data_IF_401646375105
#
_entry.id   IF_401646375105
#
_cell.length_a   1.000
_cell.length_b   1.000
_cell.length_c   1.000
_cell.angle_alpha   90.00
_cell.angle_beta   90.00
_cell.angle_gamma   90.00
#
_symmetry.space_group_name_H-M   'P 1'
#
loop_
_entity.id
_entity.type
_entity.pdbx_description
1 polymer ?
#
# COMPACT_ATOMS: atom_id res chain seq x y z
N UNK A 1 38.09 -26.39 55.51
CA UNK A 1 36.67 -27.50 55.61
C UNK A 1 35.76 -27.17 55.97
N UNK A 2 34.58 -26.78 55.68
CA UNK A 2 33.45 -26.73 54.13
C UNK A 2 32.82 -25.53 54.41
N UNK A 3 32.09 -24.90 53.59
CA UNK A 3 31.85 -25.36 52.24
C UNK A 3 30.75 -25.29 52.34
N UNK A 4 29.52 -24.27 52.63
CA UNK A 4 28.16 -23.99 52.25
C UNK A 4 27.29 -23.19 51.39
N UNK A 5 28.19 -23.08 50.27
CA UNK A 5 27.09 -22.88 48.83
C UNK A 5 25.61 -22.57 49.25
N UNK A 6 24.60 -21.83 49.69
CA UNK A 6 23.32 -21.66 49.12
C UNK A 6 23.30 -21.41 47.82
N UNK A 7 23.08 -22.17 47.20
CA UNK A 7 22.13 -22.12 46.04
C UNK A 7 21.47 -20.69 45.81
N UNK A 8 21.91 -19.87 44.80
CA UNK A 8 20.77 -18.58 44.73
C UNK A 8 19.91 -19.49 43.58
N UNK A 9 18.52 -19.37 44.10
CA UNK A 9 17.13 -19.64 43.47
C UNK A 9 17.33 -18.97 42.16
N UNK A 10 17.49 -19.81 41.58
CA UNK A 10 17.00 -19.34 39.57
C UNK A 10 15.34 -18.72 39.36
N UNK A 11 16.20 -17.42 38.96
CA UNK A 11 14.76 -16.74 38.23
C UNK A 11 13.43 -16.94 38.22
N UNK A 12 12.73 -15.93 39.11
CA UNK A 12 11.55 -15.82 38.76
C UNK A 12 11.60 -14.78 36.93
N UNK A 13 10.67 -16.57 35.99
CA UNK A 13 10.68 -16.39 34.93
C UNK A 13 9.33 -15.00 34.61
N UNK A 14 9.84 -14.34 34.32
CA UNK A 14 8.83 -12.47 34.18
C UNK A 14 7.59 -12.67 33.52
N UNK A 15 6.52 -12.76 34.12
CA UNK A 15 5.28 -13.33 33.62
C UNK A 15 4.90 -12.81 32.95
N UNK A 16 5.55 -11.99 32.17
CA UNK A 16 4.52 -10.89 31.22
C UNK A 16 5.30 -11.02 29.91
N UNK A 17 6.69 -12.21 29.69
CA UNK A 17 6.25 -11.95 27.86
C UNK A 17 5.95 -14.08 27.78
N UNK A 18 5.49 -13.93 26.88
CA UNK A 18 5.70 -15.84 26.06
C UNK A 18 7.05 -15.99 25.64
N UNK A 19 7.63 -16.81 26.15
CA UNK A 19 8.13 -17.57 25.75
C UNK A 19 8.46 -17.86 24.39
N UNK A 20 9.75 -17.92 24.07
CA UNK A 20 9.85 -17.92 22.14
C UNK A 20 9.21 -17.15 21.08
N UNK A 21 8.83 -15.48 21.82
CA UNK A 21 8.89 -14.38 20.96
C UNK A 21 10.24 -14.27 19.80
N UNK A 22 9.47 -14.15 18.78
CA UNK A 22 10.26 -14.06 17.70
C UNK A 22 9.88 -12.40 17.45
N UNK A 23 8.99 -12.18 17.36
CA UNK A 23 8.83 -9.77 17.52
C UNK A 23 7.42 -10.27 18.47
N UNK A 24 7.93 -8.21 19.04
CA UNK A 24 7.02 -8.07 19.99
C UNK A 24 6.91 -9.59 20.96
N UNK A 25 5.49 -9.58 21.28
CA UNK A 25 4.95 -11.12 21.95
C UNK A 25 4.29 -12.23 21.19
N UNK A 26 4.51 -12.30 19.79
CA UNK A 26 4.04 -13.45 18.83
C UNK A 26 5.55 -14.33 19.24
N UNK A 27 4.85 -15.57 19.16
CA UNK A 27 5.53 -16.90 18.49
C UNK A 27 6.05 -16.99 17.24
N UNK A 28 6.83 -17.32 16.43
CA UNK A 28 6.66 -17.63 15.03
C UNK A 28 5.05 -18.04 14.74
N UNK A 29 4.45 -18.80 15.08
CA UNK A 29 3.36 -19.40 14.27
C UNK A 29 2.07 -18.18 14.80
N UNK A 30 2.22 -17.17 15.73
CA UNK A 30 1.43 -16.24 15.88
C UNK A 30 1.86 -15.53 14.96
N UNK A 31 3.09 -15.03 14.58
CA UNK A 31 3.45 -13.70 14.12
C UNK A 31 2.95 -14.07 12.09
N UNK A 32 3.34 -15.69 12.08
CA UNK A 32 2.07 -15.87 10.65
C UNK A 32 1.33 -15.94 10.35
N UNK A 33 0.33 -15.90 11.80
CA UNK A 33 -1.24 -15.81 11.50
C UNK A 33 -1.73 -14.56 11.60
N UNK A 34 -0.65 -13.58 11.77
CA UNK A 34 -0.46 -11.64 11.93
C UNK A 34 -0.30 -11.57 10.65
N UNK A 35 0.12 -12.11 9.77
CA UNK A 35 0.81 -11.44 8.00
C UNK A 35 0.02 -12.81 6.89
N UNK A 36 -1.02 -13.29 7.58
CA UNK A 36 -2.08 -14.39 6.86
C UNK A 36 -3.55 -13.02 6.29
N UNK A 37 -3.26 -12.61 5.31
CA UNK A 37 -4.35 -12.02 5.27
C UNK A 37 -5.43 -12.65 4.61
N UNK A 38 -5.13 -13.85 3.62
CA UNK A 38 -5.99 -14.85 3.06
C UNK A 38 -6.58 -16.27 3.89
N UNK A 39 -5.58 -16.51 5.14
CA UNK A 39 -5.79 -17.14 6.00
C UNK A 39 -6.69 -16.69 7.40
N UNK A 40 -7.03 -15.36 7.50
CA UNK A 40 -8.21 -14.27 8.28
C UNK A 40 -9.14 -14.05 7.76
N UNK A 41 -9.48 -14.68 6.33
CA UNK A 41 -10.65 -14.24 5.46
C UNK A 41 -11.02 -15.10 4.98
N UNK A 42 -12.21 -15.91 5.46
CA UNK A 42 -12.71 -17.24 4.86
C UNK A 42 -13.18 -17.38 3.64
N UNK A 43 -14.12 -16.13 3.40
CA UNK A 43 -15.05 -15.55 2.21
C UNK A 43 -14.08 -14.66 1.02
N UNK A 44 -13.07 -13.96 1.50
CA UNK A 44 -12.11 -13.44 1.04
C UNK A 44 -12.45 -13.51 -0.70
N UNK A 45 -11.85 -15.02 -1.31
CA UNK A 45 -12.16 -15.37 -2.63
C UNK A 45 -13.39 -14.63 -3.34
N UNK A 46 -14.47 -14.86 -2.76
CA UNK A 46 -15.80 -14.05 -3.37
C UNK A 46 -15.53 -12.17 -3.68
N UNK A 47 -14.74 -11.65 -2.76
CA UNK A 47 -13.92 -10.32 -3.25
C UNK A 47 -13.28 -10.02 -4.43
N UNK A 48 -12.18 -11.20 -4.17
CA UNK A 48 -11.29 -11.11 -5.13
C UNK A 48 -12.13 -11.42 -6.79
N UNK A 49 -13.08 -12.36 -6.66
CA UNK A 49 -13.72 -12.74 -7.78
C UNK A 49 -14.66 -11.19 -8.14
N UNK A 50 -15.39 -11.13 -7.00
CA UNK A 50 -16.04 -9.65 -7.53
C UNK A 50 -14.79 -8.49 -8.28
N UNK A 51 -14.33 -8.29 -7.79
CA UNK A 51 -13.25 -7.09 -8.05
C UNK A 51 -12.60 -7.59 -9.25
N UNK A 52 -12.09 -8.92 -9.81
CA UNK A 52 -11.72 -9.40 -11.30
C UNK A 52 -12.63 -9.01 -12.10
N UNK A 53 -14.38 -9.23 -11.64
CA UNK A 53 -14.88 -9.29 -12.92
C UNK A 53 -15.46 -8.10 -13.14
N UNK A 54 -15.67 -7.49 -11.99
CA UNK A 54 -15.26 -5.62 -12.59
C UNK A 54 -14.75 -5.12 -13.21
N UNK A 55 -13.75 -5.16 -12.84
CA UNK A 55 -12.13 -4.77 -13.80
C UNK A 55 -12.41 -5.17 -15.12
N UNK A 56 -12.32 -6.24 -15.01
CA UNK A 56 -12.51 -6.53 -16.70
C UNK A 56 -13.94 -5.74 -17.17
N UNK A 57 -15.64 -5.71 -17.32
CA UNK A 57 -16.11 -5.09 -17.01
C UNK A 57 -16.07 -3.64 -17.24
N UNK A 58 -15.02 -2.79 -16.46
CA UNK A 58 -14.90 -1.75 -16.46
C UNK A 58 -13.99 -1.32 -17.72
N UNK A 59 -12.81 -1.86 -17.64
CA UNK A 59 -11.98 -2.07 -19.11
C UNK A 59 -12.74 -1.82 -20.29
N UNK A 60 -13.71 -3.05 -20.22
CA UNK A 60 -14.31 -3.39 -21.47
C UNK A 60 -15.68 -1.84 -22.02
N UNK A 61 -16.20 -1.37 -21.02
CA UNK A 61 -17.14 -0.45 -21.00
C UNK A 61 -16.49 0.95 -20.56
N UNK A 62 -15.40 1.24 -20.31
CA UNK A 62 -15.00 2.56 -20.43
C UNK A 62 -13.72 2.44 -21.37
N UNK A 63 -12.76 4.50 -21.74
CA UNK A 63 -12.11 4.56 -22.48
C UNK A 63 -10.88 4.13 -21.91
N UNK A 64 -10.10 3.12 -21.78
CA UNK A 64 -8.99 2.56 -21.39
C UNK A 64 -8.11 2.03 -22.19
N UNK A 65 -6.78 2.65 -22.00
CA UNK A 65 -5.56 2.08 -23.05
C UNK A 65 -4.81 1.16 -22.07
N UNK A 66 -4.98 -0.18 -22.49
CA UNK A 66 -4.07 -1.11 -21.78
C UNK A 66 -2.71 -1.41 -21.93
N UNK A 67 -2.20 -1.90 -20.95
CA UNK A 67 -0.62 -2.27 -20.64
C UNK A 67 0.16 -1.43 -21.72
N UNK A 68 -0.03 0.09 -21.55
CA UNK A 68 0.63 1.34 -21.46
C UNK A 68 2.21 0.70 -20.95
N UNK A 69 3.14 1.03 -21.85
CA UNK A 69 4.76 0.45 -21.23
C UNK A 69 5.33 1.92 -20.55
N UNK A 70 5.89 1.48 -19.60
CA UNK A 70 7.02 2.40 -18.69
C UNK A 70 8.01 2.25 -18.85
N UNK A 71 8.29 1.09 -18.69
CA UNK A 71 9.56 0.31 -18.55
C UNK A 71 10.29 -1.34 -19.22
N UNK A 72 11.20 -1.86 -19.32
CA UNK A 72 12.05 -1.99 -20.57
C UNK A 72 11.22 -3.86 -20.03
N UNK A 73 10.80 -4.25 -19.04
CA UNK A 73 9.53 -5.35 -18.94
C UNK A 73 8.79 -5.78 -19.79
N UNK A 74 7.76 -6.21 -19.71
CA UNK A 74 6.56 -6.65 -20.09
C UNK A 74 5.71 -6.39 -18.66
N UNK A 75 6.15 -6.79 -17.54
CA UNK A 75 5.58 -5.88 -16.25
C UNK A 75 5.25 -4.44 -15.87
N UNK A 76 6.15 -3.69 -16.55
CA UNK A 76 6.37 -2.76 -16.43
C UNK A 76 5.44 -1.47 -17.37
N UNK A 77 3.73 -1.70 -17.02
CA UNK A 77 2.66 -1.62 -17.78
C UNK A 77 1.76 -0.52 -16.95
N UNK A 78 1.37 -0.08 -17.77
CA UNK A 78 0.16 0.72 -16.85
C UNK A 78 -1.14 0.68 -17.57
N UNK A 79 -2.40 0.68 -17.02
CA UNK A 79 -3.58 0.98 -17.55
C UNK A 79 -3.86 2.16 -16.99
N UNK A 80 -4.43 2.87 -18.51
CA UNK A 80 -5.00 4.41 -18.45
C UNK A 80 -6.57 4.66 -18.83
N UNK A 81 -6.78 4.96 -17.79
CA UNK A 81 -8.43 5.78 -18.36
C UNK A 81 -8.50 7.26 -18.08
N UNK A 82 -8.14 8.12 -19.24
CA UNK A 82 -8.18 9.28 -19.32
C UNK A 82 -9.19 9.94 -18.66
N UNK A 83 -8.95 11.32 -18.09
CA UNK A 83 -10.02 12.34 -18.24
C UNK A 83 -10.68 13.01 -19.22
N UNK A 84 -11.83 13.12 -19.25
CA UNK A 84 -12.86 13.87 -20.44
C UNK A 84 -11.89 15.39 -20.61
N UNK A 85 -12.19 15.80 -19.14
CA UNK A 85 -10.78 17.68 -19.62
C UNK A 85 -9.33 17.35 -18.91
N UNK A 86 -8.49 17.96 -20.41
CA UNK A 86 -7.40 18.45 -20.11
C UNK A 86 -6.96 19.37 -18.70
N UNK A 87 -6.18 18.89 -17.94
CA UNK A 87 -5.33 19.53 -16.90
C UNK A 87 -6.39 19.08 -15.74
N UNK A 88 -6.89 17.68 -15.67
CA UNK A 88 -7.74 16.81 -14.97
C UNK A 88 -6.65 16.32 -13.50
N UNK A 89 -6.66 16.43 -12.34
CA UNK A 89 -6.07 15.72 -11.61
C UNK A 89 -5.79 13.96 -11.73
N UNK A 90 -5.12 13.75 -11.28
CA UNK A 90 -4.70 12.07 -11.67
C UNK A 90 -4.63 11.43 -10.35
N UNK A 91 -5.52 10.29 -10.14
CA UNK A 91 -5.32 9.04 -9.49
C UNK A 91 -4.46 7.92 -9.54
N UNK A 92 -3.24 7.83 -9.33
CA UNK A 92 -1.94 6.80 -9.78
C UNK A 92 -2.07 5.80 -8.72
N UNK A 93 -2.72 4.68 -9.02
CA UNK A 93 -3.44 3.46 -8.21
C UNK A 93 -2.44 2.63 -7.91
N UNK A 94 -1.85 1.69 -6.93
CA UNK A 94 -0.95 0.96 -7.06
C UNK A 94 -1.84 -0.08 -6.20
N UNK A 95 -1.43 -1.51 -6.89
CA UNK A 95 -2.05 -2.77 -6.87
C UNK A 95 -2.06 -3.21 -5.32
N UNK A 96 -2.44 -4.17 -5.23
CA UNK A 96 -1.90 -5.30 -3.49
C UNK A 96 -1.24 -6.67 -4.08
N UNK A 97 -1.94 -7.45 -3.21
CA UNK A 97 -1.39 -8.63 -3.78
C UNK A 97 0.24 -9.32 -2.92
N UNK A 98 0.61 -8.57 -1.54
CA UNK A 98 1.93 -9.40 -1.14
C UNK A 98 2.73 -9.08 -2.36
N UNK A 99 3.01 -8.33 -3.00
CA UNK A 99 4.33 -8.39 -4.16
C UNK A 99 4.37 -9.71 -5.09
N UNK A 100 3.42 -10.30 -4.64
CA UNK A 100 3.60 -12.07 -5.37
C UNK A 100 2.62 -12.31 -6.16
N UNK A 101 1.98 -11.24 -6.32
CA UNK A 101 0.53 -11.91 -6.94
C UNK A 101 -0.73 -10.47 -7.38
N UNK A 102 -1.77 -10.59 -8.46
CA UNK A 102 -2.21 -9.30 -8.75
C UNK A 102 -1.46 -8.35 -9.55
N UNK A 103 -2.27 -7.83 -10.31
CA UNK A 103 -1.45 -6.91 -11.23
C UNK A 103 -2.14 -5.50 -11.49
N UNK A 104 -1.97 -4.55 -12.28
CA UNK A 104 -2.80 -3.53 -12.37
C UNK A 104 -4.42 -3.53 -13.07
N UNK A 105 -4.33 -4.64 -13.43
CA UNK A 105 -5.73 -5.09 -13.67
C UNK A 105 -6.84 -5.45 -13.01
N UNK A 106 -6.56 -5.73 -11.71
CA UNK A 106 -6.84 -6.07 -10.39
C UNK A 106 -7.43 -5.24 -9.66
N UNK A 107 -7.14 -3.59 -10.05
CA UNK A 107 -7.92 -2.38 -9.74
C UNK A 107 -8.36 -1.32 -10.62
N UNK A 108 -8.38 -1.94 -11.95
CA UNK A 108 -9.21 -1.27 -12.49
C UNK A 108 -10.79 -0.36 -12.51
N UNK A 109 -11.56 -1.31 -11.36
CA UNK A 109 -12.98 -0.92 -10.99
C UNK A 109 -13.15 0.19 -10.64
N UNK A 110 -12.12 0.96 -9.88
CA UNK A 110 -11.99 2.36 -9.33
C UNK A 110 -12.29 3.26 -10.57
N UNK A 111 -11.50 2.86 -11.44
CA UNK A 111 -12.20 4.16 -12.41
C UNK A 111 -13.35 4.57 -12.65
N UNK A 112 -14.23 3.92 -12.31
CA UNK A 112 -15.80 3.96 -12.26
C UNK A 112 -16.19 5.39 -11.25
N UNK A 113 -15.38 5.59 -10.16
CA UNK A 113 -15.58 6.41 -9.07
C UNK A 113 -15.09 7.74 -9.76
N UNK A 114 -13.60 7.36 -10.00
CA UNK A 114 -12.46 8.81 -10.25
C UNK A 114 -13.09 9.18 -12.21
N UNK A 115 -13.04 8.47 -12.60
CA UNK A 115 -13.35 9.15 -14.21
C UNK A 115 -14.56 9.72 -14.20
N UNK A 116 -15.93 9.52 -13.99
CA UNK A 116 -16.81 10.56 -13.85
C UNK A 116 -17.11 11.38 -13.17
N UNK A 117 -16.38 11.82 -11.97
CA UNK A 117 -15.87 12.74 -10.99
C UNK A 117 -14.06 13.51 -11.58
N UNK A 118 -14.13 13.62 -12.99
CA UNK A 118 -13.08 13.96 -13.63
C UNK A 118 -11.75 13.81 -13.66
N UNK A 119 -11.54 12.78 -13.27
CA UNK A 119 -10.31 12.56 -12.67
C UNK A 119 -9.58 11.71 -13.79
N UNK A 120 -8.92 11.38 -14.08
CA UNK A 120 -7.68 10.73 -15.31
C UNK A 120 -7.21 9.64 -13.95
N UNK A 121 -7.33 8.36 -14.16
CA UNK A 121 -7.25 7.47 -13.24
C UNK A 121 -6.11 6.30 -13.79
N UNK A 122 -5.00 6.41 -13.64
CA UNK A 122 -4.17 5.67 -13.68
C UNK A 122 -3.66 4.11 -12.51
N UNK A 123 -3.90 2.78 -13.56
CA UNK A 123 -3.06 1.77 -12.89
C UNK A 123 -1.44 1.42 -12.80
N UNK A 124 -0.72 0.79 -12.10
CA UNK A 124 0.58 0.48 -12.33
C UNK A 124 0.32 -0.60 -12.34
N UNK A 125 1.72 -1.60 -13.25
CA UNK A 125 1.62 -3.16 -12.86
C UNK A 125 3.13 -2.75 -12.56
N UNK A 126 3.98 -3.97 -11.61
CA UNK A 126 5.39 -4.43 -11.60
C UNK A 126 5.62 -5.99 -11.08
N UNK A 127 6.67 -6.00 -11.34
CA UNK A 127 7.31 -7.47 -11.20
C UNK A 127 6.95 -8.04 -9.77
N UNK A 128 6.46 -9.11 -9.96
CA UNK A 128 6.38 -9.92 -8.97
C UNK A 128 7.66 -10.76 -8.04
N UNK A 129 7.26 -10.96 -6.70
CA UNK A 129 8.46 -11.55 -5.76
C UNK A 129 8.29 -12.97 -5.67
N UNK A 130 9.23 -13.69 -6.32
CA UNK A 130 10.43 -13.72 -6.03
C UNK A 130 10.97 -13.47 -7.03
N UNK A 131 10.95 -13.10 -7.98
CA UNK A 131 11.56 -12.48 -9.37
C UNK A 131 12.14 -11.41 -9.64
N UNK A 132 11.41 -10.66 -8.64
CA UNK A 132 12.09 -9.24 -8.40
C UNK A 132 12.25 -8.99 -7.16
N UNK A 133 13.37 -7.98 -6.12
CA UNK A 133 13.36 -8.02 -5.06
C UNK A 133 12.30 -6.76 -4.66
N UNK A 134 11.83 -6.88 -3.48
CA UNK A 134 11.26 -5.27 -3.35
C UNK A 134 11.96 -4.21 -3.78
N UNK A 135 13.10 -3.29 -3.44
CA UNK A 135 14.17 -3.17 -4.02
C UNK A 135 13.61 -2.33 -5.75
N UNK A 136 13.84 -3.63 -6.14
CA UNK A 136 13.24 -3.36 -7.82
C UNK A 136 11.97 -2.80 -8.02
N UNK A 137 10.67 -3.49 -7.24
CA UNK A 137 9.16 -3.35 -7.23
C UNK A 137 9.31 -1.95 -6.78
N UNK A 138 10.01 -1.46 -6.01
CA UNK A 138 9.70 0.12 -5.25
C UNK A 138 10.22 1.11 -6.61
N UNK A 139 11.40 0.43 -7.24
CA UNK A 139 11.96 1.51 -8.28
C UNK A 139 11.08 1.16 -9.28
N UNK A 140 10.74 0.16 -9.93
CA UNK A 140 9.40 -0.02 -11.00
C UNK A 140 8.83 0.99 -10.60
N UNK A 141 7.59 1.11 -9.42
CA UNK A 141 6.65 2.17 -9.53
C UNK A 141 6.94 3.35 -9.12
N UNK A 142 7.99 3.58 -8.99
CA UNK A 142 8.44 4.92 -8.96
C UNK A 142 8.68 5.29 -10.51
N UNK A 143 9.28 4.30 -11.27
CA UNK A 143 9.82 4.60 -12.97
C UNK A 143 8.17 4.84 -13.31
N UNK A 144 6.96 4.32 -12.81
CA UNK A 144 5.63 4.29 -13.60
C UNK A 144 5.17 5.94 -12.84
N UNK A 145 5.35 6.31 -11.86
CA UNK A 145 4.64 7.73 -11.25
C UNK A 145 5.55 8.55 -12.27
N UNK A 146 6.91 8.62 -12.52
CA UNK A 146 7.99 9.21 -13.34
C UNK A 146 7.63 9.21 -14.80
N UNK A 147 7.10 8.30 -15.31
CA UNK A 147 6.52 8.03 -16.51
C UNK A 147 4.75 8.87 -16.50
N UNK A 148 3.99 8.74 -15.76
CA UNK A 148 2.63 9.49 -15.40
C UNK A 148 3.44 11.19 -15.42
N UNK A 149 3.69 11.39 -14.66
CA UNK A 149 4.26 13.00 -14.51
C UNK A 149 5.12 13.49 -15.81
N UNK A 150 5.57 12.54 -16.53
CA UNK A 150 5.79 13.54 -18.06
C UNK A 150 4.86 13.34 -19.07
N UNK A 151 4.21 12.17 -19.15
CA UNK A 151 2.95 12.27 -19.92
C UNK A 151 1.58 12.72 -19.26
N UNK A 152 1.58 13.19 -18.57
CA UNK A 152 0.01 13.62 -17.89
C UNK A 152 -1.17 13.97 -19.05
N UNK A 153 -0.09 15.39 -20.01
CA UNK A 153 -1.22 15.85 -20.65
C UNK A 153 -2.05 14.70 -21.93
N UNK A 154 -0.73 13.73 -22.40
CA UNK A 154 -1.25 12.70 -22.96
C UNK A 154 -2.72 11.87 -23.06
N UNK A 155 -3.21 11.69 -21.20
CA UNK A 155 -4.55 11.49 -21.15
C UNK A 155 -5.11 12.63 -20.34
N UNK A 156 -5.24 13.51 -20.25
CA UNK A 156 -6.03 14.73 -19.71
C UNK A 156 -5.50 14.84 -18.34
N UNK A 157 -4.45 14.16 -17.58
CA UNK A 157 -4.34 14.52 -16.46
C UNK A 157 -3.06 15.83 -16.34
N UNK A 158 -3.60 16.67 -15.54
CA UNK A 158 -2.08 17.35 -14.73
C UNK A 158 -0.86 16.57 -14.19
N UNK A 159 0.16 16.99 -14.57
CA UNK A 159 1.26 16.95 -14.14
C UNK A 159 1.86 17.36 -12.22
N UNK A 160 0.99 18.39 -12.19
CA UNK A 160 1.26 19.19 -11.29
C UNK A 160 -0.15 18.37 -9.89
N UNK A 161 -1.13 17.56 -10.78
CA UNK A 161 -1.97 17.49 -9.82
C UNK A 161 -2.39 16.02 -9.25
N UNK A 162 -1.19 15.08 -8.99
CA UNK A 162 -1.16 13.66 -8.80
C UNK A 162 -1.12 13.07 -7.30
N UNK A 163 -2.20 12.50 -7.29
CA UNK A 163 -2.45 11.85 -5.99
C UNK A 163 -2.01 9.76 -6.32
N UNK A 164 -1.34 9.55 -5.28
CA UNK A 164 -1.55 8.38 -5.14
C UNK A 164 -1.82 7.35 -3.95
N UNK A 165 -2.35 6.21 -4.73
CA UNK A 165 -3.66 5.61 -3.81
C UNK A 165 -2.80 3.65 -3.94
N UNK A 166 -2.76 3.27 -2.77
CA UNK A 166 -2.74 2.00 -2.82
C UNK A 166 -3.09 0.91 -1.54
N UNK A 167 -3.21 -0.24 -1.79
CA UNK A 167 -4.03 -0.76 -0.88
C UNK A 167 -2.93 -2.46 -0.94
N UNK A 168 -2.71 -2.93 0.70
CA UNK A 168 -1.52 -3.91 1.32
C UNK A 168 -0.70 -3.80 1.35
N UNK A 169 0.04 -4.20 0.14
CA UNK A 169 1.46 -3.99 -0.72
C UNK A 169 1.23 -2.99 -1.50
N UNK A 170 -0.14 -2.48 -2.03
CA UNK A 170 -0.08 -1.21 -2.49
C UNK A 170 0.52 0.05 -1.97
N UNK A 171 -0.65 -0.50 -0.49
CA UNK A 171 -0.44 0.83 0.40
C UNK A 171 1.33 0.94 1.05
N UNK A 172 1.73 -0.16 1.44
CA UNK A 172 3.61 -0.17 1.18
C UNK A 172 4.24 0.67 0.06
N UNK A 173 3.56 0.52 -0.96
CA UNK A 173 4.40 0.89 -2.01
C UNK A 173 4.28 2.61 -2.02
N UNK A 174 2.72 2.83 -2.00
CA UNK A 174 2.51 4.76 -1.56
C UNK A 174 3.52 4.76 -0.93
N UNK A 175 3.70 4.06 0.59
CA UNK A 175 4.42 4.96 1.87
C UNK A 175 5.32 5.06 1.05
N UNK A 176 6.37 3.77 0.27
CA UNK A 176 7.40 4.34 -0.10
C UNK A 176 7.54 5.62 -1.97
N UNK A 177 6.61 5.50 -2.17
CA UNK A 177 6.27 6.79 -3.14
C UNK A 177 6.28 8.24 -2.33
N UNK A 178 6.15 8.09 -1.31
CA UNK A 178 5.59 9.54 -0.41
C UNK A 178 7.28 9.32 0.32
N UNK A 179 8.11 8.44 0.95
CA UNK A 179 9.59 8.64 0.98
C UNK A 179 10.34 9.78 0.40
N UNK A 180 11.72 10.13 1.22
CA UNK A 180 12.78 10.64 0.26
C UNK A 180 13.48 10.37 -0.02
N UNK A 181 14.47 10.99 -0.82
CA UNK A 181 15.65 10.57 -1.12
C UNK A 181 15.71 9.42 -2.67
N UNK A 182 14.48 9.68 -3.81
CA UNK A 182 14.36 8.94 -4.69
C UNK A 182 14.29 10.59 -5.49
N UNK A 183 13.22 11.12 -5.47
CA UNK A 183 13.18 11.90 -6.41
C UNK A 183 14.12 12.43 -7.23
N UNK A 184 14.67 12.78 -6.78
CA UNK A 184 16.65 13.40 -7.15
C UNK A 184 16.72 12.48 -8.16
N UNK A 185 16.77 11.37 -8.32
CA UNK A 185 17.25 10.35 -9.29
C UNK A 185 16.37 10.68 -10.55
N UNK A 186 15.27 10.85 -10.52
CA UNK A 186 14.58 11.03 -11.71
C UNK A 186 14.02 12.45 -12.24
N UNK A 187 14.78 13.43 -11.04
CA UNK A 187 14.45 14.93 -11.67
C UNK A 187 13.44 15.52 -11.40
N UNK A 188 12.07 14.48 -10.45
CA UNK A 188 10.91 15.11 -10.22
C UNK A 188 11.09 16.23 -9.45
N UNK A 189 9.83 17.24 -8.76
CA UNK A 189 9.86 17.97 -7.89
C UNK A 189 9.28 17.53 -6.60
N UNK A 190 9.91 17.71 -5.73
CA UNK A 190 9.49 17.59 -4.21
C UNK A 190 7.81 17.26 -3.84
N UNK A 191 7.01 18.24 -4.09
CA UNK A 191 6.05 18.28 -4.55
C UNK A 191 4.94 17.51 -5.09
N UNK A 192 5.54 16.68 -5.93
CA UNK A 192 5.14 15.80 -6.82
C UNK A 192 3.68 15.23 -6.65
N UNK A 193 3.72 14.91 -5.34
CA UNK A 193 2.39 13.92 -4.74
C UNK A 193 1.37 15.18 -4.20
N UNK A 194 0.27 15.50 -4.79
CA UNK A 194 -0.30 16.62 -3.56
C UNK A 194 -1.25 16.11 -2.50
N UNK A 195 -1.78 14.32 -2.82
CA UNK A 195 -2.33 13.71 -1.36
C UNK A 195 -1.92 12.01 -1.54
N UNK A 196 -1.88 11.16 -0.56
CA UNK A 196 -1.89 10.34 -0.88
C UNK A 196 -3.59 9.43 0.40
N UNK A 197 -3.44 7.95 -0.02
CA UNK A 197 -4.40 6.96 0.53
C UNK A 197 -4.10 5.96 0.54
N UNK A 198 -3.44 4.87 2.13
CA UNK A 198 -3.21 4.48 1.87
C UNK A 198 -4.07 3.28 2.91
N UNK A 199 -4.23 2.17 2.18
CA UNK A 199 -5.77 1.33 3.07
C UNK A 199 -4.86 -0.38 2.97
N UNK A 200 -5.25 -0.70 4.38
CA UNK A 200 -4.35 -1.58 5.07
C UNK A 200 -3.08 -2.24 4.30
N UNK A 201 -2.05 -1.17 4.62
CA UNK A 201 -0.50 -1.05 4.32
C UNK A 201 0.22 -1.66 5.08
N UNK A 202 1.74 -1.46 4.92
CA UNK A 202 2.63 -2.32 5.22
C UNK A 202 3.55 -1.02 5.50
N UNK A 203 4.40 -0.80 6.97
CA UNK A 203 5.14 0.34 6.88
C UNK A 203 6.30 -0.11 7.69
N UNK A 204 6.40 -0.90 8.06
CA UNK A 204 7.78 -1.49 8.97
C UNK A 204 7.84 -3.17 8.50
N UNK A 205 8.83 -3.45 7.28
CA UNK A 205 8.69 -4.65 7.03
C UNK A 205 9.86 -5.85 7.74
N UNK A 206 10.45 -5.22 9.10
CA UNK A 206 10.99 -6.64 9.92
C UNK A 206 9.80 -7.25 10.35
N UNK A 207 8.92 -7.15 10.81
CA UNK A 207 7.71 -8.62 11.31
C UNK A 207 7.46 -9.25 9.76
N UNK A 208 7.74 -8.28 8.95
CA UNK A 208 7.45 -9.11 7.02
C UNK A 208 8.48 -9.91 6.87
N UNK A 209 9.44 -9.47 7.22
CA UNK A 209 10.70 -10.44 7.10
C UNK A 209 10.74 -11.82 8.12
N UNK A 210 10.64 -11.52 9.16
CA UNK A 210 10.40 -12.71 10.27
C UNK A 210 9.24 -13.50 10.34
N UNK A 211 8.61 -13.46 9.32
CA UNK A 211 7.07 -14.24 8.92
C UNK A 211 6.91 -14.98 8.10
N UNK A 212 6.42 -15.67 7.72
CA UNK A 212 6.46 -16.58 5.86
C UNK A 212 6.35 -15.51 4.96
N UNK A 213 5.81 -14.43 5.08
CA UNK A 213 5.68 -13.40 3.93
C UNK A 213 7.17 -13.37 3.29
N UNK A 214 8.32 -13.65 4.40
CA UNK A 214 9.42 -13.75 3.79
C UNK A 214 10.06 -14.60 2.51
N UNK A 215 9.14 -16.28 2.44
CA UNK A 215 9.42 -16.78 1.60
C UNK A 215 9.40 -16.67 0.35
N UNK A 216 8.75 -15.66 0.13
CA UNK A 216 8.46 -15.03 -1.72
C UNK A 216 9.50 -13.20 -0.92
N UNK A 217 9.44 -12.64 -0.06
CA UNK A 217 9.62 -11.11 -0.32
C UNK A 217 11.57 -11.66 0.03
N UNK A 218 11.64 -12.32 -0.08
CA UNK A 218 13.23 -12.68 0.17
C UNK A 218 14.35 -11.52 0.94
N UNK A 219 13.59 -10.50 1.71
CA UNK A 219 13.95 -9.77 2.67
C UNK A 219 15.13 -10.10 3.68
N UNK A 220 16.48 -9.70 3.37
CA UNK A 220 17.70 -9.76 4.56
C UNK A 220 17.14 -8.63 5.76
N UNK A 221 17.97 -7.73 6.87
CA UNK A 221 17.40 -6.86 7.66
C UNK A 221 17.55 -5.54 6.88
N UNK A 222 18.70 -5.27 5.83
CA UNK A 222 19.14 -4.06 4.80
C UNK A 222 17.98 -3.22 4.63
N UNK A 223 17.49 -4.78 3.45
CA UNK A 223 16.59 -4.50 2.33
C UNK A 223 15.18 -4.15 2.98
N UNK A 224 14.58 -4.97 4.47
CA UNK A 224 13.73 -4.79 5.17
C UNK A 224 13.58 -3.06 5.63
N UNK A 225 14.72 -2.85 5.98
CA UNK A 225 15.31 -1.37 6.85
C UNK A 225 14.77 -0.72 5.75
N UNK A 226 15.82 -0.41 4.62
CA UNK A 226 15.51 0.57 3.11
C UNK A 226 14.00 0.53 2.69
N UNK A 227 13.60 -1.00 2.63
CA UNK A 227 11.72 -0.74 2.23
C UNK A 227 10.68 -0.41 3.14
N UNK A 228 11.07 -0.07 4.10
CA UNK A 228 9.98 0.36 5.29
C UNK A 228 9.51 1.77 5.25
N UNK A 229 8.69 2.29 4.95
CA UNK A 229 7.88 3.88 5.09
C UNK A 229 8.52 4.40 6.43
N UNK A 230 8.02 3.78 7.08
CA UNK A 230 8.02 4.02 8.35
C UNK A 230 9.87 4.52 8.58
N UNK A 231 10.60 4.43 8.16
CA UNK A 231 12.36 4.74 8.33
C UNK A 231 12.52 5.92 7.23
N UNK A 232 11.64 6.51 6.39
CA UNK A 232 12.03 6.60 5.28
C UNK A 232 10.98 8.23 5.08
N UNK A 233 10.26 8.81 5.94
CA UNK A 233 8.95 9.29 5.83
C UNK A 233 9.75 10.74 5.11
N UNK A 234 8.61 11.67 4.72
CA UNK A 234 9.09 12.64 3.79
C UNK A 234 9.69 13.87 4.69
N UNK A 235 10.38 14.89 3.61
CA UNK A 235 10.36 15.98 4.16
C UNK A 235 9.38 17.31 4.08
N UNK A 236 8.46 17.17 3.58
CA UNK A 236 7.43 17.86 3.02
C UNK A 236 5.89 16.85 3.30
N UNK A 237 5.02 17.51 3.76
CA UNK A 237 3.33 16.85 4.17
C UNK A 237 2.78 17.12 2.45
N UNK A 238 1.79 15.86 2.53
CA UNK A 238 0.82 15.90 2.03
C UNK A 238 -0.53 15.59 2.83
N UNK A 239 -1.66 15.81 2.58
CA UNK A 239 -2.94 15.20 3.27
C UNK A 239 -2.84 13.59 2.90
N UNK A 240 -3.28 13.22 4.42
CA UNK A 240 -3.22 11.33 3.99
C UNK A 240 -3.96 11.29 4.46
N UNK A 241 -5.04 10.01 3.92
CA UNK A 241 -5.87 9.13 4.14
C UNK A 241 -5.10 7.85 4.50
N UNK A 242 -5.66 6.82 5.78
CA UNK A 242 -5.09 5.84 6.47
C UNK A 242 -6.46 5.10 6.88
N UNK A 243 -6.21 4.03 6.09
CA UNK A 243 -7.94 2.96 6.35
C UNK A 243 -7.08 1.84 6.78
N UNK A 244 -8.02 0.94 7.48
CA UNK A 244 -7.93 -0.71 7.72
C UNK A 244 -9.06 -1.20 7.95
N UNK A 245 -9.48 -2.21 8.11
CA UNK A 245 -10.78 -3.36 8.02
C UNK A 245 -10.96 -3.30 9.61
N UNK A 246 -11.83 -3.42 10.53
CA UNK A 246 -11.96 -3.78 11.97
C UNK A 246 -11.68 -5.01 11.81
N UNK A 247 -12.01 -5.80 11.14
CA UNK A 247 -11.87 -7.78 11.19
C UNK A 247 -10.94 -7.88 10.97
N UNK A 248 -9.63 -6.72 10.72
CA UNK A 248 -8.00 -7.56 10.44
C UNK A 248 -7.43 -7.88 11.03
N UNK A 249 -6.05 -8.36 11.13
CA UNK A 249 -5.32 -8.82 12.04
C UNK A 249 -4.75 -7.70 13.00
N UNK A 250 -3.88 -7.68 13.73
CA UNK A 250 -3.63 -6.67 14.92
C UNK A 250 -2.53 -6.20 14.23
N UNK A 251 -1.33 -7.09 13.29
CA UNK A 251 -0.92 -6.32 12.84
C UNK A 251 -0.93 -5.21 12.15
N UNK A 252 -1.72 -5.51 10.71
CA UNK A 252 -2.60 -4.68 10.10
C UNK A 252 -2.71 -4.10 10.89
N UNK A 253 -3.45 -3.64 11.47
CA UNK A 253 -4.06 -2.28 12.62
C UNK A 253 -3.13 -1.68 13.11
N UNK A 254 -1.95 -1.87 13.15
CA UNK A 254 -0.88 -1.90 14.38
C UNK A 254 0.07 -0.97 13.07
N UNK A 255 0.53 -1.52 12.16
CA UNK A 255 1.44 -1.19 11.17
C UNK A 255 0.43 0.47 10.38
N UNK A 256 -0.66 0.60 10.20
CA UNK A 256 -1.27 1.33 10.18
C UNK A 256 -1.65 2.54 11.10
N UNK A 257 -1.90 2.14 12.40
CA UNK A 257 -1.42 3.26 13.22
C UNK A 257 -0.02 3.70 13.62
N UNK A 258 1.02 2.96 13.38
CA UNK A 258 2.47 3.14 13.07
C UNK A 258 2.44 4.27 12.61
N UNK A 259 2.02 4.55 11.18
CA UNK A 259 2.97 5.25 10.43
C UNK A 259 1.56 6.43 10.60
N UNK A 260 0.31 6.45 10.85
CA UNK A 260 -0.39 7.34 11.19
C UNK A 260 0.36 8.22 12.32
N UNK A 261 0.63 7.79 13.73
CA UNK A 261 1.15 8.48 14.27
C UNK A 261 2.60 9.36 14.26
N UNK A 262 3.53 8.31 13.35
CA UNK A 262 4.41 8.95 12.91
C UNK A 262 3.89 9.91 12.17
N UNK A 263 3.34 10.73 11.11
CA UNK A 263 2.77 11.30 10.00
C UNK A 263 2.04 12.20 11.33
N UNK A 264 1.07 12.11 12.15
CA UNK A 264 0.47 13.37 12.96
C UNK A 264 1.48 13.52 13.93
N UNK A 265 2.68 12.70 14.44
CA UNK A 265 3.60 13.81 15.21
C UNK A 265 4.60 14.43 14.59
N UNK A 266 4.53 14.52 13.19
CA UNK A 266 5.30 16.06 12.63
C UNK A 266 4.17 17.07 12.54
N UNK A 267 3.11 17.12 12.65
CA UNK A 267 1.83 18.51 12.68
C UNK A 267 1.10 18.10 11.54
N UNK A 268 1.02 16.59 10.59
CA UNK A 268 0.66 16.84 9.15
C UNK A 268 -0.62 16.48 9.30
N UNK A 269 -1.58 16.79 8.22
CA UNK A 269 -3.03 16.37 8.09
C UNK A 269 -2.89 15.32 8.04
N UNK A 270 -3.59 14.55 9.02
CA UNK A 270 -4.22 12.82 8.66
C UNK A 270 -5.75 12.57 8.68
N UNK A 271 -6.39 11.76 8.00
CA UNK A 271 -7.45 11.13 8.30
C UNK A 271 -7.49 9.67 8.23
N UNK A 272 -7.75 9.33 9.67
CA UNK A 272 -8.01 7.84 9.95
C UNK A 272 -9.17 7.10 9.86
N UNK A 273 -9.21 6.09 9.05
CA UNK A 273 -10.86 5.22 9.00
C UNK A 273 -10.53 3.57 9.34
N UNK A 274 -11.24 3.54 10.34
CA UNK A 274 -11.40 1.90 10.47
C UNK A 274 -13.02 1.64 9.77
N UNK A 275 -12.65 0.41 8.96
CA UNK A 275 -14.17 0.16 8.29
C UNK A 275 -14.63 -1.06 9.05
N UNK A 276 -15.87 -0.74 9.58
CA UNK A 276 -16.73 -1.43 10.35
C UNK A 276 -17.13 -2.93 10.02
N UNK A 277 -17.04 -4.02 10.75
CA UNK A 277 -17.25 -5.06 9.96
C UNK A 277 -16.19 -5.65 8.90
N UNK A 278 -15.25 -4.92 8.36
CA UNK A 278 -14.71 -5.38 7.19
C UNK A 278 -13.38 -6.23 7.88
N UNK A 279 -12.85 -7.03 6.71
CA UNK A 279 -11.51 -7.59 6.90
C UNK A 279 -10.75 -7.28 6.25
N UNK A 280 -9.58 -7.60 5.45
CA UNK A 280 -8.58 -7.02 4.67
C UNK A 280 -9.15 -6.68 2.78
N UNK A 281 -9.94 -8.15 2.66
CA UNK A 281 -10.62 -8.15 0.96
C UNK A 281 -12.13 -7.64 1.04
N UNK A 282 -12.78 -7.44 2.16
CA UNK A 282 -14.33 -6.93 2.29
C UNK A 282 -14.50 -5.12 2.18
N UNK A 283 -13.11 -4.60 2.21
CA UNK A 283 -13.40 -2.93 2.28
C UNK A 283 -12.37 -2.95 0.78
N UNK A 284 -12.42 -3.80 -0.42
CA UNK A 284 -12.11 -4.00 -1.50
C UNK A 284 -12.53 -2.93 -2.43
N UNK A 285 -14.47 -3.74 -2.38
CA UNK A 285 -15.47 -2.95 -3.42
C UNK A 285 -15.81 -1.47 -2.83
N UNK A 286 -15.04 -1.15 -1.79
CA UNK A 286 -15.36 0.17 -1.27
C UNK A 286 -15.09 1.68 -2.11
N UNK A 287 -14.26 1.40 -3.11
CA UNK A 287 -13.56 2.59 -3.81
C UNK A 287 -14.08 2.89 -5.04
N UNK A 288 -14.78 1.40 -5.47
CA UNK A 288 -15.72 1.52 -6.88
C UNK A 288 -17.61 2.19 -6.44
N UNK A 289 -17.48 2.63 -5.39
CA UNK A 289 -18.85 3.23 -4.74
C UNK A 289 -18.48 4.46 -4.29
N UNK A 290 -18.80 5.97 -5.47
CA UNK A 290 -19.08 6.90 -4.82
C UNK A 290 -19.44 7.42 -3.96
N UNK A 291 -20.46 6.77 -3.19
CA UNK A 291 -21.12 7.25 -1.96
C UNK A 291 -20.63 6.46 -0.41
N UNK A 292 -19.47 5.85 -0.93
CA UNK A 292 -18.54 4.87 0.01
C UNK A 292 -17.92 6.17 0.92
N UNK A 293 -18.09 5.98 2.29
CA UNK A 293 -17.20 7.48 3.01
C UNK A 293 -15.85 7.12 2.46
N UNK A 294 -15.16 5.99 2.69
CA UNK A 294 -13.96 6.53 2.01
C UNK A 294 -13.38 7.09 0.33
N UNK A 295 -14.29 6.57 -0.33
CA UNK A 295 -14.18 6.96 -1.57
C UNK A 295 -15.09 8.44 -1.55
N UNK A 296 -15.62 8.99 -0.69
CA UNK A 296 -16.47 10.89 -0.82
C UNK A 296 -14.88 10.98 -0.17
N UNK A 297 -14.59 11.12 0.44
CA UNK A 297 -13.15 11.57 1.91
C UNK A 297 -11.80 11.50 0.44
N UNK A 298 -11.78 10.59 -0.31
CA UNK A 298 -10.42 10.39 -1.33
C UNK A 298 -10.60 11.57 -2.26
N UNK A 299 -12.48 11.91 -3.01
CA UNK A 299 -12.51 12.52 -3.65
C UNK A 299 -12.41 14.01 -3.56
N UNK A 300 -12.84 14.32 -1.79
CA UNK A 300 -12.65 15.11 -1.56
C UNK A 300 -11.39 15.67 -1.00
N UNK A 301 -10.53 15.30 -1.06
CA UNK A 301 -9.47 15.06 -0.79
C UNK A 301 -8.35 15.46 -2.03
N UNK A 302 -8.97 15.10 -3.26
CA UNK A 302 -8.70 15.77 -4.53
C UNK A 302 -9.11 16.57 -4.88
N UNK A 303 -10.14 17.65 -4.03
CA UNK A 303 -10.43 18.56 -4.86
C UNK A 303 -12.06 18.54 -5.47
N UNK A 304 -12.45 17.31 -5.37
CA UNK A 304 -13.63 16.97 -6.17
C UNK A 304 -14.92 17.12 -5.30
N UNK A 305 -16.00 17.90 -5.14
CA UNK A 305 -17.25 18.19 -4.38
C UNK A 305 -18.32 17.71 -5.18
#
# INVERSE_FOLDING_TARGET
MAGKEKMVSTTRADKFFKPNCVYRNYTQAELNTQYSARGTAPDGDKYRTFISENSARVRKEMNCRVDESYGPTAAEVLNIFPAERSGSPIVYFIHGGYWRSSSQKDVDLYAQSFVPAGCAYVTVNYLLAPVASIDEIVRQCRSGLDWVFRNAPSFNGDPDNIHVVGRSAGGHLTGMMLADGWREDFDLPDNLIKSACVLSGLFDLEPVRLSNANEWAKLDKESAFRNSPIHHMPNASCPLIIGWGENETQEFKRQSDLYRVAWLSRGWPCLSMEFPGKHHFASMPDLMYPEEPCTQALLSQIGIN
#
